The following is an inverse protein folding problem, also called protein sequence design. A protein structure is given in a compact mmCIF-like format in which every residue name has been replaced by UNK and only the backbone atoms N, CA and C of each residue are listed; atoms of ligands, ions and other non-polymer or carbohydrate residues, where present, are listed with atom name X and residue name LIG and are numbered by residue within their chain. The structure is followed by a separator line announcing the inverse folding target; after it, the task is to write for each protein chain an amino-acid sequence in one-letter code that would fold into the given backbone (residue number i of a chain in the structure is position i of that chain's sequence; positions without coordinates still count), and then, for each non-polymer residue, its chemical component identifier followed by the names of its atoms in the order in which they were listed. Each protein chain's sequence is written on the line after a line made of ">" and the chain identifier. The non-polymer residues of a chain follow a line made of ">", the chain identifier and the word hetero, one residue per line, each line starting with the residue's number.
data_IF_726172865563
#
_entry.id   IF_726172865563
#
_cell.length_a   1.000
_cell.length_b   1.000
_cell.length_c   1.000
_cell.angle_alpha   90.00
_cell.angle_beta   90.00
_cell.angle_gamma   90.00
#
_symmetry.space_group_name_H-M   'P 1'
#
loop_
_entity.id
_entity.type
_entity.pdbx_description
1 polymer ?
#
# COMPACT_ATOMS: atom_id res chain seq x y z
N UNK A 1 -22.06 -1.56 41.60
CA UNK A 1 -21.01 -1.71 41.40
C UNK A 1 -21.27 -1.82 39.72
N UNK A 2 -21.84 -0.92 38.51
CA UNK A 2 -21.97 -1.52 37.41
C UNK A 2 -20.64 -1.36 36.20
N UNK A 3 -19.81 -2.57 35.96
CA UNK A 3 -19.20 -2.37 34.63
C UNK A 3 -19.85 -2.41 33.91
N UNK A 4 -19.70 -1.22 33.29
CA UNK A 4 -19.57 -0.71 31.36
C UNK A 4 -18.42 -1.84 30.90
N UNK A 5 -18.48 -2.83 29.92
CA UNK A 5 -17.97 -3.81 29.35
C UNK A 5 -18.07 -2.63 28.32
N UNK A 6 -17.18 -1.99 27.70
CA UNK A 6 -17.34 -1.42 26.68
C UNK A 6 -16.82 -2.18 25.61
N UNK A 7 -17.57 -2.72 24.48
CA UNK A 7 -17.41 -3.31 23.44
C UNK A 7 -16.48 -2.51 22.74
N UNK A 8 -15.67 -2.31 22.60
CA UNK A 8 -14.97 -2.18 21.16
C UNK A 8 -15.30 -2.98 19.96
N UNK A 9 -16.31 -2.67 19.11
CA UNK A 9 -16.46 -2.90 17.71
C UNK A 9 -15.60 -2.67 16.98
N UNK A 10 -14.69 -3.85 16.06
CA UNK A 10 -14.20 -3.71 15.92
C UNK A 10 -14.96 -3.65 14.36
N UNK A 11 -14.52 -2.06 13.41
CA UNK A 11 -15.14 -1.80 12.39
C UNK A 11 -14.29 -2.93 11.20
N UNK A 12 -14.86 -4.05 11.17
CA UNK A 12 -15.21 -4.99 9.98
C UNK A 12 -15.20 -3.66 8.38
N UNK A 13 -13.86 -3.53 7.69
CA UNK A 13 -14.29 -3.36 7.02
C UNK A 13 -14.86 -3.95 5.45
N UNK A 14 -15.75 -3.72 4.82
CA UNK A 14 -16.92 -4.33 4.18
C UNK A 14 -16.05 -4.54 2.85
N UNK A 15 -16.22 -5.83 2.86
CA UNK A 15 -15.69 -6.68 1.49
C UNK A 15 -14.41 -6.74 1.54
N UNK A 16 -13.43 -6.79 2.61
CA UNK A 16 -12.01 -7.11 2.84
C UNK A 16 -11.89 -8.19 2.91
N UNK A 17 -10.79 -9.29 2.37
CA UNK A 17 -10.98 -10.73 2.44
C UNK A 17 -10.14 -10.43 3.79
N UNK A 18 -10.49 -11.88 4.59
CA UNK A 18 -10.49 -11.94 6.28
C UNK A 18 -8.66 -12.14 5.91
N UNK A 19 -8.20 -12.67 5.00
CA UNK A 19 -6.63 -12.90 4.49
C UNK A 19 -5.88 -11.65 5.11
N UNK A 20 -6.22 -10.40 4.51
CA UNK A 20 -5.76 -9.09 4.09
C UNK A 20 -6.57 -8.00 5.66
N UNK A 21 -7.09 -8.45 6.57
CA UNK A 21 -7.30 -8.14 7.76
C UNK A 21 -6.37 -7.54 8.83
N UNK A 22 -6.47 -6.06 9.01
CA UNK A 22 -5.27 -5.66 10.12
C UNK A 22 -5.45 -6.50 11.41
N UNK A 23 -3.91 -7.06 11.92
CA UNK A 23 -4.54 -7.75 13.58
C UNK A 23 -5.44 -7.43 14.16
N UNK A 24 -5.63 -7.96 14.92
CA UNK A 24 -6.74 -7.56 16.50
C UNK A 24 -6.00 -6.80 17.38
N UNK A 25 -6.49 -5.78 17.68
CA UNK A 25 -6.35 -4.85 18.66
C UNK A 25 -5.39 -3.87 17.84
N UNK A 26 -5.06 -3.90 16.83
CA UNK A 26 -4.28 -2.41 16.55
C UNK A 26 -5.32 -1.30 15.50
N UNK A 27 -4.84 -0.04 15.48
CA UNK A 27 -5.61 0.53 15.73
C UNK A 27 -5.31 1.98 14.15
N UNK A 28 -6.23 2.49 13.56
CA UNK A 28 -5.88 3.10 11.93
C UNK A 28 -5.30 4.29 12.37
N UNK A 29 -4.19 4.67 12.32
CA UNK A 29 -3.48 5.66 12.12
C UNK A 29 -4.07 6.98 10.84
N UNK A 30 -3.73 6.23 9.85
CA UNK A 30 -4.41 7.27 8.75
C UNK A 30 -5.18 6.40 7.83
N UNK A 31 -5.67 6.63 6.43
CA UNK A 31 -6.26 6.63 5.59
C UNK A 31 -5.58 7.78 4.44
N UNK A 32 -5.29 6.82 3.44
CA UNK A 32 -4.69 7.78 2.13
C UNK A 32 -5.61 7.18 0.77
N UNK A 33 -5.86 7.67 -0.69
CA UNK A 33 -5.98 7.82 -1.46
C UNK A 33 -4.67 8.06 -2.23
N UNK A 34 -4.46 6.73 -3.21
CA UNK A 34 -2.58 6.75 -4.20
C UNK A 34 -3.24 7.01 -5.44
N UNK A 35 -2.47 7.80 -6.11
CA UNK A 35 -2.41 7.68 -7.40
C UNK A 35 -0.78 8.29 -7.91
N UNK A 36 -1.03 7.67 -9.21
CA UNK A 36 0.63 7.11 -9.78
C UNK A 36 0.70 6.48 -10.76
N UNK A 37 1.81 5.57 -10.71
CA UNK A 37 2.61 4.92 -11.27
C UNK A 37 2.79 3.84 -10.90
N UNK A 38 2.70 2.24 -11.23
CA UNK A 38 3.45 1.17 -11.36
C UNK A 38 5.04 1.34 -12.25
N UNK A 39 6.12 1.30 -12.02
CA UNK A 39 7.10 1.10 -12.88
C UNK A 39 7.97 -0.11 -13.33
N UNK A 40 7.59 -0.44 -14.40
CA UNK A 40 8.17 -1.91 -14.61
C UNK A 40 9.26 -1.38 -15.90
N UNK A 41 10.69 -2.65 -15.17
CA UNK A 41 11.26 -2.71 -16.09
C UNK A 41 11.52 -4.03 -17.22
N UNK A 42 12.22 -3.87 -18.34
CA UNK A 42 12.45 -5.33 -19.56
C UNK A 42 13.99 -5.58 -18.70
N UNK A 43 13.43 -7.07 -18.44
CA UNK A 43 14.84 -8.02 -18.41
C UNK A 43 15.49 -8.43 -19.43
N UNK A 44 14.67 -8.56 -20.52
CA UNK A 44 15.07 -9.10 -22.21
C UNK A 44 14.03 -10.06 -22.27
N UNK A 45 13.27 -10.57 -21.20
CA UNK A 45 12.22 -11.43 -21.14
C UNK A 45 11.05 -11.14 -20.67
N UNK A 46 10.78 -10.23 -19.86
CA UNK A 46 9.61 -9.78 -19.03
C UNK A 46 9.81 -8.48 -18.43
N UNK A 47 8.40 -7.96 -18.47
CA UNK A 47 8.52 -6.47 -17.16
C UNK A 47 9.05 -6.83 -16.51
N UNK A 48 9.57 -6.27 -14.94
CA UNK A 48 9.74 -6.62 -13.68
C UNK A 48 9.47 -5.42 -13.25
N UNK A 49 8.67 -5.35 -12.10
CA UNK A 49 8.45 -4.32 -11.05
C UNK A 49 9.56 -3.75 -10.45
N UNK A 50 9.80 -2.63 -10.64
CA UNK A 50 11.03 -1.54 -10.30
C UNK A 50 10.41 -0.57 -9.08
N UNK A 51 9.23 -0.61 -8.78
CA UNK A 51 8.57 0.32 -7.90
C UNK A 51 7.13 0.95 -7.93
N UNK A 52 6.64 1.23 -7.26
CA UNK A 52 5.49 2.56 -7.67
C UNK A 52 6.36 3.99 -7.72
N UNK A 53 5.37 4.91 -7.93
CA UNK A 53 5.93 5.97 -8.01
C UNK A 53 4.38 6.82 -8.13
N UNK A 54 3.68 7.23 -6.98
CA UNK A 54 2.88 7.48 -6.32
C UNK A 54 2.87 9.20 -5.49
N UNK A 55 1.86 9.72 -5.54
CA UNK A 55 1.43 10.48 -4.53
C UNK A 55 0.09 10.16 -3.83
N UNK A 56 0.15 10.17 -2.43
CA UNK A 56 -0.79 10.01 -1.37
C UNK A 56 -1.65 11.70 -1.23
N UNK A 57 -2.61 11.56 -1.11
CA UNK A 57 -3.78 12.35 -1.00
C UNK A 57 -4.46 12.36 0.62
N UNK A 58 -5.07 13.27 1.30
CA UNK A 58 -6.08 12.84 2.34
C UNK A 58 -7.69 12.69 2.13
N UNK A 59 -8.56 12.85 2.62
CA UNK A 59 -9.92 12.63 1.99
C UNK A 59 -10.23 13.93 1.56
N UNK A 60 -9.21 15.21 2.24
CA UNK A 60 -9.81 16.30 1.46
C UNK A 60 -8.90 16.44 0.15
N UNK A 61 -8.28 15.67 -0.22
CA UNK A 61 -7.64 16.21 -1.52
C UNK A 61 -5.91 16.27 -1.56
N UNK A 62 -6.29 16.69 -0.28
CA UNK A 62 -4.20 17.61 -0.03
C UNK A 62 -3.23 16.56 -0.23
N UNK A 63 -2.55 16.39 -0.75
CA UNK A 63 -1.19 15.49 -0.89
C UNK A 63 -0.49 15.85 0.70
N UNK A 64 -0.46 14.39 0.96
CA UNK A 64 0.12 13.90 2.25
C UNK A 64 0.96 13.10 2.57
N UNK A 65 1.90 13.16 0.94
CA UNK A 65 2.69 12.32 0.71
C UNK A 65 3.36 11.65 -0.10
N UNK A 66 4.18 10.61 -0.34
CA UNK A 66 4.43 9.92 -1.45
C UNK A 66 5.24 8.38 -1.91
N UNK A 67 4.86 7.85 -2.39
CA UNK A 67 5.01 6.22 -1.90
C UNK A 67 5.85 5.73 -3.38
N UNK A 68 6.92 4.88 -2.97
CA UNK A 68 8.04 4.52 -4.15
C UNK A 68 8.57 3.20 -3.52
N UNK A 69 9.65 2.93 -4.42
CA UNK A 69 10.29 1.85 -4.22
C UNK A 69 10.90 0.94 -2.90
N UNK A 70 10.68 0.09 -2.54
CA UNK A 70 10.57 -0.68 -1.17
C UNK A 70 10.08 -1.76 -0.58
N UNK A 71 9.10 -1.66 -0.66
CA UNK A 71 8.02 -0.53 -1.10
C UNK A 71 8.02 0.66 0.20
N UNK A 72 8.17 1.44 0.38
CA UNK A 72 7.79 2.90 1.02
C UNK A 72 6.78 3.88 0.85
N UNK A 73 6.62 4.23 1.74
CA UNK A 73 5.57 5.49 1.84
C UNK A 73 6.13 6.58 3.01
N UNK A 74 6.25 7.81 2.17
CA UNK A 74 6.96 8.80 3.31
C UNK A 74 6.13 10.14 2.99
N UNK A 75 5.19 10.30 4.49
CA UNK A 75 4.66 11.14 5.34
C UNK A 75 5.51 12.47 4.70
N UNK A 76 4.49 13.65 4.45
CA UNK A 76 4.68 15.43 4.73
C UNK A 76 5.90 16.12 5.67
N UNK A 77 5.71 15.25 6.98
CA UNK A 77 6.50 15.26 8.03
C UNK A 77 8.24 14.69 8.60
N UNK A 78 8.21 14.17 6.19
CA UNK A 78 9.72 13.75 6.68
C UNK A 78 9.65 12.23 7.12
N UNK A 79 8.69 11.32 8.07
CA UNK A 79 8.62 9.71 8.70
C UNK A 79 8.04 9.34 7.77
N UNK A 80 8.95 8.15 7.41
CA UNK A 80 8.78 6.58 6.41
C UNK A 80 8.74 5.32 7.09
N UNK A 81 8.14 4.34 6.53
CA UNK A 81 7.62 3.28 6.70
C UNK A 81 7.92 2.49 5.51
N UNK A 82 8.88 1.84 5.58
CA UNK A 82 8.87 0.27 4.25
C UNK A 82 8.12 -0.90 5.18
N UNK A 83 7.18 -1.65 4.40
CA UNK A 83 6.55 -2.68 4.53
C UNK A 83 7.39 -3.81 3.48
N UNK A 84 6.65 -5.16 3.87
CA UNK A 84 6.79 -6.27 3.41
C UNK A 84 5.13 -7.35 3.28
N UNK A 85 5.10 -7.74 1.86
CA UNK A 85 3.95 -8.23 1.75
C UNK A 85 3.56 -9.65 2.12
N UNK A 86 2.86 -9.78 3.61
CA UNK A 86 2.41 -11.10 4.37
C UNK A 86 1.49 -11.74 3.57
N UNK A 87 0.78 -11.02 2.81
CA UNK A 87 -1.04 -11.36 2.53
C UNK A 87 -0.93 -10.89 1.12
N UNK A 88 -1.85 -11.24 0.14
CA UNK A 88 -2.43 -10.39 -1.21
C UNK A 88 -3.97 -11.60 -1.39
N UNK A 89 -4.43 -10.60 -2.43
CA UNK A 89 -6.35 -10.81 -2.88
C UNK A 89 -6.34 -10.15 -4.09
N UNK A 90 -6.96 -10.99 -5.13
CA UNK A 90 -7.10 -10.57 -6.67
C UNK A 90 -8.36 -10.45 -6.55
N UNK A 91 -9.24 -9.72 -6.17
CA UNK A 91 -10.53 -8.89 -6.64
C UNK A 91 -10.92 -8.71 -8.10
N UNK A 92 -10.19 -8.30 -8.36
CA UNK A 92 -10.16 -7.69 -9.86
C UNK A 92 -8.73 -8.12 -10.47
N UNK A 93 -8.38 -8.89 -11.56
CA UNK A 93 -7.88 -9.61 -12.21
C UNK A 93 -6.75 -8.94 -13.45
N UNK A 94 -7.74 -7.58 -13.52
CA UNK A 94 -7.39 -6.65 -14.72
C UNK A 94 -6.53 -5.24 -13.44
N UNK A 95 -6.46 -5.74 -12.64
CA UNK A 95 -5.25 -4.68 -11.26
C UNK A 95 -4.65 -5.59 -10.30
N UNK A 96 -3.87 -4.51 -10.14
CA UNK A 96 -2.63 -5.14 -9.45
C UNK A 96 -3.69 -5.73 -7.79
N UNK A 97 -2.84 -6.58 -7.08
CA UNK A 97 -3.69 -7.14 -5.78
C UNK A 97 -3.87 -6.43 -5.07
N UNK A 98 -4.98 -6.16 -4.34
CA UNK A 98 -4.44 -6.01 -2.50
C UNK A 98 -3.61 -6.89 -2.06
N UNK A 99 -3.26 -5.93 -0.85
CA UNK A 99 -2.24 -6.31 -0.13
C UNK A 99 -2.33 -6.50 1.39
N UNK A 100 -1.75 -7.03 2.26
CA UNK A 100 -1.24 -7.31 3.70
C UNK A 100 -0.08 -6.66 3.58
N UNK A 101 0.44 -5.77 4.50
CA UNK A 101 1.70 -5.62 4.35
C UNK A 101 2.48 -5.80 6.11
N UNK A 102 3.22 -6.45 6.48
CA UNK A 102 3.75 -5.48 7.62
C UNK A 102 5.54 -5.02 7.50
N UNK A 103 5.19 -3.67 8.68
CA UNK A 103 6.57 -2.75 8.51
C UNK A 103 7.66 -3.57 8.97
N UNK A 104 8.63 -3.22 8.32
CA UNK A 104 10.17 -3.53 7.86
C UNK A 104 10.65 -2.81 8.60
N UNK A 105 10.79 -1.79 8.21
CA UNK A 105 12.00 -0.54 8.95
C UNK A 105 11.00 0.87 9.11
N UNK A 106 11.79 1.60 9.72
CA UNK A 106 11.19 3.14 9.75
C UNK A 106 12.72 4.13 9.88
N UNK A 107 12.03 5.36 9.47
CA UNK A 107 12.81 5.94 9.37
C UNK A 107 12.66 7.98 9.73
N UNK A 108 12.72 8.65 10.42
CA UNK A 108 12.16 9.52 10.94
C UNK A 108 11.31 9.20 11.70
N UNK A 109 11.01 10.34 13.06
CA UNK A 109 9.56 10.55 13.72
C UNK A 109 8.37 11.41 13.01
N UNK A 110 7.50 11.07 13.43
CA UNK A 110 6.27 11.66 12.64
C UNK A 110 4.83 10.38 12.34
N UNK A 111 3.87 10.66 11.28
CA UNK A 111 2.87 9.93 11.07
C UNK A 111 3.70 8.75 10.77
N UNK A 112 4.29 7.99 10.19
CA UNK A 112 5.06 7.09 9.99
C UNK A 112 5.79 6.31 11.23
N UNK A 113 6.18 6.94 12.04
CA UNK A 113 7.22 5.65 13.10
C UNK A 113 6.54 4.90 13.98
N UNK A 114 5.26 4.99 13.96
CA UNK A 114 4.56 3.88 14.57
C UNK A 114 3.84 2.96 13.75
N UNK A 115 3.50 3.07 12.68
CA UNK A 115 3.12 2.12 11.52
C UNK A 115 3.58 1.01 11.60
N UNK A 116 2.55 -0.48 12.02
CA UNK A 116 3.02 -1.49 12.26
C UNK A 116 2.38 -2.39 11.22
N UNK A 117 0.94 -1.70 10.39
CA UNK A 117 0.51 -2.88 8.96
C UNK A 117 0.20 -1.91 8.49
N UNK A 118 0.48 -2.14 7.06
CA UNK A 118 -0.51 -1.04 5.73
C UNK A 118 -1.06 -1.91 5.21
N UNK A 119 -2.49 -1.91 4.44
CA UNK A 119 -2.99 -2.27 3.74
C UNK A 119 -3.11 -1.25 2.29
N UNK A 120 -2.91 -2.51 1.33
CA UNK A 120 -3.46 -1.96 -0.26
C UNK A 120 -4.89 -2.53 -0.35
N UNK A 121 -5.92 -1.64 -0.80
CA UNK A 121 -7.03 -1.77 -0.92
C UNK A 121 -7.54 -1.07 -1.86
N UNK A 122 -8.31 -1.32 -2.80
CA UNK A 122 -9.16 -0.98 -4.12
C UNK A 122 -8.54 -0.23 -4.86
N UNK A 123 -7.72 -1.29 -5.21
CA UNK A 123 -6.24 -1.00 -6.66
C UNK A 123 -7.31 -1.59 -7.68
N UNK A 124 -7.02 0.06 -8.86
CA UNK A 124 -7.69 -0.48 -10.17
C UNK A 124 -6.18 -0.07 -11.23
N UNK A 125 -5.82 -1.07 -12.39
CA UNK A 125 -4.90 -0.82 -13.01
C UNK A 125 -3.66 -1.39 -12.31
N UNK A 126 -2.46 -0.38 -13.03
CA UNK A 126 -1.13 -0.63 -12.57
C UNK A 126 -0.28 -2.52 -12.77
N UNK A 127 -1.00 -3.08 -13.87
CA UNK A 127 -0.30 -4.02 -13.92
C UNK A 127 0.42 -4.23 -15.63
N UNK A 128 1.48 -4.86 -15.11
CA UNK A 128 2.62 -4.62 -16.68
C UNK A 128 2.03 -4.77 -17.98
N UNK A 129 2.42 -4.56 -18.84
CA UNK A 129 1.77 -4.32 -20.14
C UNK A 129 1.87 -6.09 -20.51
N UNK A 130 0.88 -6.52 -21.68
CA UNK A 130 1.37 -8.37 -21.70
C UNK A 130 2.36 -8.33 -22.68
N UNK A 131 2.84 -7.00 -23.05
CA UNK A 131 3.51 -7.17 -24.57
C UNK A 131 4.81 -6.36 -24.47
N UNK A 132 5.62 -6.07 -25.45
CA UNK A 132 6.81 -5.24 -25.69
C UNK A 132 7.82 -5.15 -24.89
N UNK A 133 8.03 -6.29 -23.93
CA UNK A 133 9.71 -6.72 -23.29
C UNK A 133 9.72 -7.98 -23.82
N UNK A 134 11.25 -7.67 -24.52
CA UNK A 134 11.79 -9.04 -25.39
C UNK A 134 13.81 -8.54 -25.58
N UNK A 135 14.31 -9.45 -25.81
CA UNK A 135 15.92 -9.16 -26.24
C UNK A 135 16.20 -7.92 -26.90
N UNK A 136 15.56 -7.28 -27.00
CA UNK A 136 15.72 -5.99 -28.33
C UNK A 136 15.52 -4.69 -27.22
N UNK A 137 14.49 -4.98 -26.32
CA UNK A 137 14.14 -4.27 -25.54
C UNK A 137 14.45 -3.89 -24.08
N UNK A 138 15.41 -4.76 -23.57
CA UNK A 138 16.18 -5.26 -22.50
C UNK A 138 16.60 -3.57 -22.07
N UNK A 139 16.38 -3.22 -20.54
CA UNK A 139 16.83 -2.17 -19.98
C UNK A 139 15.53 -1.19 -20.12
N UNK A 140 14.45 -1.17 -21.33
CA UNK A 140 13.39 -0.50 -21.45
C UNK A 140 12.74 -0.43 -19.74
N UNK A 141 11.94 0.55 -20.10
CA UNK A 141 10.90 1.20 -18.66
C UNK A 141 9.76 1.58 -19.15
N UNK A 142 8.85 1.03 -18.69
CA UNK A 142 7.48 1.37 -19.28
C UNK A 142 6.19 1.74 -17.48
N UNK A 143 5.60 2.62 -17.68
CA UNK A 143 4.88 3.02 -16.83
C UNK A 143 3.57 2.34 -16.78
N UNK A 144 2.61 2.18 -15.72
CA UNK A 144 1.38 1.53 -15.77
C UNK A 144 0.65 2.14 -14.61
N UNK A 145 -0.43 2.96 -15.22
CA UNK A 145 -1.56 4.08 -14.02
C UNK A 145 -2.20 3.13 -13.08
N UNK A 146 -2.34 3.65 -11.69
CA UNK A 146 -2.90 2.59 -10.49
C UNK A 146 -3.42 3.27 -9.84
N UNK A 147 -4.30 3.44 -8.89
CA UNK A 147 -4.83 3.64 -7.88
C UNK A 147 -5.14 2.81 -6.76
N UNK A 148 -4.68 3.43 -5.87
CA UNK A 148 -5.31 2.24 -4.80
C UNK A 148 -5.68 3.15 -3.39
N UNK A 149 -6.42 2.61 -2.34
CA UNK A 149 -6.45 3.20 -0.93
C UNK A 149 -5.24 2.68 0.14
N UNK A 150 -4.48 2.92 0.80
CA UNK A 150 -3.77 2.63 1.71
C UNK A 150 -4.06 3.14 2.89
N UNK A 151 -3.95 2.15 4.07
CA UNK A 151 -4.66 2.08 5.46
C UNK A 151 -3.54 1.88 6.23
N UNK A 152 -3.15 2.49 7.46
CA UNK A 152 -1.96 2.64 8.18
C UNK A 152 -2.84 2.56 9.53
N UNK A 153 -1.86 1.28 10.37
CA UNK A 153 -1.88 0.93 11.37
C UNK A 153 -1.22 1.01 12.00
N UNK A 154 -1.25 1.13 14.03
CA UNK A 154 -0.60 0.98 14.29
C UNK A 154 -0.59 -0.41 16.02
N UNK A 155 -0.25 -0.54 16.79
CA UNK A 155 0.12 -1.23 18.07
C UNK A 155 -0.82 -0.37 18.61
N UNK A 156 -2.57 -0.94 19.07
CA UNK A 156 -3.44 -0.58 20.37
C UNK A 156 -2.45 -0.89 21.62
N UNK A 157 -2.55 0.24 22.77
CA UNK A 157 -2.04 -0.11 24.13
C UNK A 157 -2.42 -1.06 24.72
#
# INVERSE_FOLDING_TARGET
>A
MRFLTTVVAALLQAGVPGNLEAPAGEVLVARVHASGDQVYACNGEQWTLSGPDARLFDEAGRQVGTHFAGPTWQWSDGSRVMGKVVANATPDTASVPWLLLKASEHTGEGMMSQVSTIQRLHTKGGKAPAAGCDAEHKGSQTRSHYTADYYFYRPGK
#
